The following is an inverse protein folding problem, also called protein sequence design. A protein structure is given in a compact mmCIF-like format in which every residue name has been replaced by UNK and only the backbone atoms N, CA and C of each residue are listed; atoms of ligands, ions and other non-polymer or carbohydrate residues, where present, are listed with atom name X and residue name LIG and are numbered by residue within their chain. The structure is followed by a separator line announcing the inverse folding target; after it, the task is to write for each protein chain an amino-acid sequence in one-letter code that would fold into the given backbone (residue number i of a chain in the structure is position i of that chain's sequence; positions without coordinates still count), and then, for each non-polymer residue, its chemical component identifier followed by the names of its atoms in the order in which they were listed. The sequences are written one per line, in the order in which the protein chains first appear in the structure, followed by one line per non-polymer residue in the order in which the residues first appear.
data_IF_088497788440
#
_entry.id   IF_088497788440
#
_cell.length_a   1.000
_cell.length_b   1.000
_cell.length_c   1.000
_cell.angle_alpha   90.00
_cell.angle_beta   90.00
_cell.angle_gamma   90.00
#
_symmetry.space_group_name_H-M   'P 1'
#
loop_
_entity.id
_entity.type
_entity.pdbx_description
1 polymer ?
#
# COMPACT_ATOMS: atom_id res chain seq x y z
N UNK A 1 6.22 -1.12 -2.89
CA UNK A 1 7.01 0.07 -2.28
C UNK A 1 7.23 1.30 -2.99
N UNK A 2 6.21 1.28 -4.42
CA UNK A 2 6.14 2.67 -5.07
C UNK A 2 5.75 4.17 -4.68
N UNK A 3 4.15 3.65 -3.91
CA UNK A 3 3.56 4.57 -2.95
C UNK A 3 4.44 5.17 -1.99
N UNK A 4 4.95 4.59 -1.56
CA UNK A 4 5.79 4.41 0.24
C UNK A 4 6.90 5.48 -0.29
N UNK A 5 7.89 5.35 -1.35
CA UNK A 5 8.96 5.51 -1.61
C UNK A 5 8.43 7.30 -1.99
N UNK A 6 7.17 7.03 -2.99
CA UNK A 6 6.54 8.31 -3.56
C UNK A 6 6.40 9.41 -1.92
N UNK A 7 5.68 8.87 -1.02
CA UNK A 7 5.53 9.40 0.15
C UNK A 7 6.39 9.83 0.98
N UNK A 8 6.98 9.17 0.62
CA UNK A 8 9.15 9.39 1.87
C UNK A 8 9.05 10.59 0.89
N UNK A 9 9.70 10.15 -0.11
CA UNK A 9 9.91 12.10 -0.90
C UNK A 9 9.39 13.01 -0.50
N UNK A 10 7.68 12.97 -1.09
CA UNK A 10 6.61 14.14 -0.68
C UNK A 10 7.15 14.68 0.65
N UNK A 11 7.08 13.82 1.94
CA UNK A 11 7.31 14.81 3.05
C UNK A 11 8.86 14.85 3.32
N UNK A 12 9.81 14.37 3.19
CA UNK A 12 11.26 15.25 2.70
C UNK A 12 11.18 16.70 2.13
N UNK A 13 10.61 16.36 0.69
CA UNK A 13 10.73 17.79 0.13
C UNK A 13 9.86 18.62 0.03
N UNK A 14 8.57 18.45 0.96
CA UNK A 14 7.48 19.41 1.31
C UNK A 14 6.63 19.58 0.07
N UNK A 15 6.39 18.52 -0.80
CA UNK A 15 5.62 18.39 -2.01
C UNK A 15 4.20 17.54 -1.79
N UNK A 16 3.36 18.71 -1.70
CA UNK A 16 1.89 17.83 -1.52
C UNK A 16 1.49 17.20 -2.26
N UNK A 17 1.63 17.34 -3.94
CA UNK A 17 1.61 16.50 -5.19
C UNK A 17 2.01 15.28 -5.12
N UNK A 18 3.36 15.15 -4.71
CA UNK A 18 3.58 13.68 -4.36
C UNK A 18 3.01 13.06 -3.06
N UNK A 19 2.57 13.63 -2.23
CA UNK A 19 2.00 12.80 -0.83
C UNK A 19 0.66 12.45 -1.95
N UNK A 20 0.10 12.97 -2.72
CA UNK A 20 -1.17 12.76 -3.35
C UNK A 20 -1.16 12.05 -4.10
N UNK A 21 0.23 12.25 -4.80
CA UNK A 21 0.15 11.46 -5.79
C UNK A 21 0.51 9.46 -5.44
N UNK A 22 1.37 9.58 -4.02
CA UNK A 22 1.77 8.45 -3.09
C UNK A 22 0.74 7.58 -2.79
N UNK A 23 -0.69 8.82 -2.48
CA UNK A 23 -2.11 7.83 -1.78
C UNK A 23 -2.47 7.58 -3.23
N UNK A 24 -2.38 8.41 -3.95
CA UNK A 24 -3.44 7.86 -5.55
C UNK A 24 -2.94 6.30 -5.82
N UNK A 25 -1.42 6.42 -5.89
CA UNK A 25 -1.01 5.33 -6.35
C UNK A 25 -1.43 4.01 -5.24
N UNK A 26 -1.51 4.33 -3.93
CA UNK A 26 -1.89 3.14 -3.02
C UNK A 26 -3.20 2.87 -3.25
N UNK A 27 -4.09 3.85 -3.60
CA UNK A 27 -5.30 3.68 -3.83
C UNK A 27 -5.63 2.54 -5.44
N UNK A 28 -5.04 3.00 -6.23
CA UNK A 28 -5.21 1.89 -7.90
C UNK A 28 -4.38 0.75 -7.59
N UNK A 29 -3.21 0.76 -6.55
CA UNK A 29 -2.34 -0.83 -6.52
C UNK A 29 -2.40 -0.73 -4.88
N UNK A 30 -3.25 -1.22 -4.25
CA UNK A 30 -3.47 -1.44 -3.30
C UNK A 30 -2.54 -2.65 -2.11
N UNK A 31 -2.01 -3.05 -3.30
CA UNK A 31 -0.82 -4.33 -2.70
C UNK A 31 0.25 -3.86 -2.10
N UNK A 32 0.71 -2.67 -2.36
CA UNK A 32 1.76 -2.51 -1.76
C UNK A 32 1.55 -2.11 -0.76
N UNK A 33 0.63 -0.72 -0.21
CA UNK A 33 0.03 -0.11 0.59
C UNK A 33 -0.29 -1.70 2.13
N UNK A 34 -0.91 -2.50 1.47
CA UNK A 34 -1.36 -3.73 2.10
C UNK A 34 -0.34 -4.42 2.57
N UNK A 35 1.17 -4.69 1.59
CA UNK A 35 2.44 -5.24 2.16
C UNK A 35 2.89 -4.32 3.15
N UNK A 36 2.83 -3.03 3.13
CA UNK A 36 3.71 -2.40 3.94
C UNK A 36 3.36 -2.06 5.25
N UNK A 37 1.79 -2.00 4.99
CA UNK A 37 1.08 -1.73 6.56
C UNK A 37 1.29 -3.55 7.56
N UNK A 38 0.80 -4.74 6.58
CA UNK A 38 0.81 -5.98 7.26
C UNK A 38 2.82 -6.20 7.98
N UNK A 39 3.65 -5.27 7.06
CA UNK A 39 4.83 -5.62 7.38
C UNK A 39 4.96 -5.10 9.40
N UNK A 40 4.17 -3.95 9.42
CA UNK A 40 3.94 -4.08 11.28
C UNK A 40 3.51 -5.13 12.07
N UNK A 41 3.12 -6.03 11.87
CA UNK A 41 2.69 -7.46 12.56
C UNK A 41 4.22 -8.38 12.14
N UNK A 42 5.02 -8.40 11.31
CA UNK A 42 5.96 -9.98 11.16
C UNK A 42 7.43 -8.73 11.60
N UNK A 43 7.37 -7.66 11.48
CA UNK A 43 9.23 -7.09 11.21
C UNK A 43 9.43 -7.01 12.96
N UNK A 44 10.84 -6.93 13.09
CA UNK A 44 11.38 -7.28 14.36
C UNK A 44 10.87 -6.48 15.41
N UNK A 45 11.15 -6.15 16.50
CA UNK A 45 10.44 -5.02 17.53
C UNK A 45 11.59 -4.14 17.17
N UNK A 46 12.82 -4.34 17.27
CA UNK A 46 13.96 -3.44 17.36
C UNK A 46 13.98 -2.43 15.92
N UNK A 47 13.19 -3.60 14.82
CA UNK A 47 12.81 -2.40 13.26
C UNK A 47 11.50 -1.58 13.18
N UNK A 48 10.91 -2.06 14.62
CA UNK A 48 9.33 -1.43 14.84
C UNK A 48 9.88 -0.01 15.24
N UNK A 49 10.84 -0.30 16.21
CA UNK A 49 11.16 0.86 17.18
C UNK A 49 12.21 2.00 16.30
N UNK A 50 12.98 1.34 15.26
CA UNK A 50 13.58 2.11 14.48
C UNK A 50 12.91 3.56 13.25
N UNK A 51 12.09 2.43 12.69
CA UNK A 51 10.74 2.92 12.05
C UNK A 51 10.21 4.41 12.96
N UNK A 52 9.45 3.92 13.96
CA UNK A 52 8.87 4.96 14.55
C UNK A 52 10.03 6.11 15.30
N UNK A 53 10.99 5.92 15.80
CA UNK A 53 12.31 6.93 15.89
C UNK A 53 12.65 7.90 14.69
N UNK A 54 12.41 7.17 12.69
CA UNK A 54 12.56 8.13 11.97
C UNK A 54 11.26 8.65 10.93
N UNK A 55 10.31 8.56 12.27
CA UNK A 55 8.68 8.82 11.98
C UNK A 55 7.83 8.09 11.12
N UNK A 56 8.32 7.22 10.83
CA UNK A 56 7.76 6.43 9.71
C UNK A 56 8.74 6.82 8.14
N UNK A 57 9.58 7.48 8.16
CA UNK A 57 10.46 7.63 6.94
C UNK A 57 11.21 6.49 6.36
N UNK A 58 10.38 5.28 6.59
CA UNK A 58 10.92 3.78 6.10
C UNK A 58 9.60 3.83 4.87
N UNK A 59 10.31 3.68 3.44
CA UNK A 59 9.00 3.65 2.45
C UNK A 59 8.63 2.25 2.08
N UNK A 60 9.36 1.17 2.96
CA UNK A 60 8.38 -0.19 2.80
C UNK A 60 8.16 -0.85 3.71
N UNK A 61 8.34 -0.58 5.16
CA UNK A 61 7.57 -0.53 6.46
C UNK A 61 7.15 -0.21 7.03
N UNK A 62 5.76 -0.07 7.80
CA UNK A 62 4.60 0.29 8.53
C UNK A 62 5.41 0.65 10.23
N UNK A 63 4.99 1.27 10.69
CA UNK A 63 5.32 1.76 11.91
C UNK A 63 3.73 1.76 12.27
N UNK A 64 2.69 1.21 11.85
CA UNK A 64 1.61 1.88 12.36
C UNK A 64 0.51 0.33 11.53
N UNK A 65 -0.77 -0.51 12.07
CA UNK A 65 -1.46 -1.54 11.40
C UNK A 65 -2.38 -0.57 10.65
N UNK A 66 -2.78 -1.77 9.55
CA UNK A 66 -3.70 -1.67 8.44
C UNK A 66 -4.83 -1.20 8.88
N UNK A 67 -5.38 0.17 8.00
CA UNK A 67 -6.59 0.40 8.69
C UNK A 67 -7.76 -0.88 8.12
N UNK A 68 -9.31 -0.65 8.91
CA UNK A 68 -9.99 -1.89 8.24
C UNK A 68 -10.58 -1.70 6.74
N UNK A 69 -10.50 -0.28 6.85
CA UNK A 69 -10.83 0.02 5.26
C UNK A 69 -9.43 -0.73 4.06
N UNK A 70 -8.50 -0.25 4.33
CA UNK A 70 -7.60 -1.05 3.34
C UNK A 70 -7.38 -2.09 3.19
N UNK A 71 -7.78 -3.22 4.50
CA UNK A 71 -8.06 -4.37 4.34
C UNK A 71 -9.13 -4.78 3.89
N UNK A 72 -10.27 -4.51 3.75
CA UNK A 72 -11.81 -4.38 2.82
C UNK A 72 -11.20 -4.18 1.69
N UNK A 73 -10.41 -3.17 1.14
CA UNK A 73 -10.04 -2.58 0.23
C UNK A 73 -9.24 -3.95 -1.00
N UNK A 74 -8.02 -4.53 -0.38
CA UNK A 74 -7.79 -4.95 -0.51
C UNK A 74 -8.23 -6.61 -0.84
N UNK A 75 -9.08 -6.76 0.10
CA UNK A 75 -10.20 -8.07 -0.65
C UNK A 75 -11.04 -7.68 -1.59
N UNK A 76 -11.33 -6.47 -2.27
CA UNK A 76 -12.29 -5.93 -3.26
C UNK A 76 -11.56 -5.74 -4.40
N UNK A 77 -10.48 -5.99 -4.05
CA UNK A 77 -9.55 -5.31 -5.52
C UNK A 77 -9.01 -6.36 -6.17
N UNK A 78 -8.74 -7.75 -5.73
CA UNK A 78 -8.79 -8.87 -6.50
C UNK A 78 -9.72 -9.19 -7.05
N UNK A 79 -11.40 -9.62 -6.28
CA UNK A 79 -12.10 -9.81 -6.31
C UNK A 79 -12.68 -9.51 -7.43
N UNK A 80 -12.74 -7.98 -7.68
CA UNK A 80 -13.26 -7.15 -8.56
C UNK A 80 -12.20 -7.81 -10.15
N UNK A 81 -11.36 -7.90 -10.00
CA UNK A 81 -10.15 -8.17 -11.00
C UNK A 81 -10.59 -9.71 -11.54
N UNK A 82 -10.46 -10.66 -10.75
CA UNK A 82 -11.01 -12.27 -10.68
C UNK A 82 -13.00 -11.74 -11.74
N UNK A 83 -13.40 -11.24 -11.20
CA UNK A 83 -14.88 -10.89 -11.75
C UNK A 83 -14.86 -10.44 -13.28
N UNK A 84 -14.38 -9.22 -13.29
CA UNK A 84 -13.59 -8.79 -14.46
C UNK A 84 -13.36 -9.50 -15.71
N UNK A 85 -12.18 -10.30 -15.43
CA UNK A 85 -11.78 -11.58 -16.03
C UNK A 85 -12.28 -13.03 -16.06
N UNK A 86 -13.21 -13.34 -15.20
CA UNK A 86 -14.33 -14.21 -15.95
C UNK A 86 -15.49 -13.81 -16.75
N UNK A 87 -16.03 -11.96 -16.97
CA UNK A 87 -16.85 -11.81 -17.54
C UNK A 87 -15.69 -11.37 -19.12
N UNK A 88 -14.97 -11.15 -18.91
CA UNK A 88 -14.32 -10.79 -20.42
C UNK A 88 -13.85 -12.38 -21.03
N UNK A 89 -13.71 -13.35 -20.41
CA UNK A 89 -13.18 -14.09 -20.79
C UNK A 89 -13.98 -15.55 -20.92
N UNK A 90 -14.97 -15.69 -20.35
CA UNK A 90 -16.07 -16.19 -20.45
C UNK A 90 -16.88 -15.90 -22.07
N UNK A 91 -16.67 -15.30 -22.65
CA UNK A 91 -17.10 -14.67 -23.78
C UNK A 91 -16.52 -14.70 -25.52
N UNK A 92 -14.73 -15.78 -24.78
CA UNK A 92 -13.92 -15.86 -25.51
C UNK A 92 -13.75 -17.47 -25.43
N UNK A 93 -14.79 -18.13 -26.19
CA UNK A 93 -13.70 -19.65 -26.37
C UNK A 93 -12.88 -19.92 -27.37
N UNK A 94 -11.45 -20.02 -26.90
CA UNK A 94 -10.30 -20.22 -27.56
C UNK A 94 -11.14 -21.67 -28.23
#
# INVERSE_FOLDING_TARGET
WLSGIIEVLGGVMGNDDMLNLGTSVAFFIPSDALWRSASYFVQPASILAASTALRGAMPILANAPPTPFLVAWGLVYPAMLLVGAMLVFSRRDL
#
